data_IF_925776061694
#
_entry.id   IF_925776061694
#
_cell.length_a   1.000
_cell.length_b   1.000
_cell.length_c   1.000
_cell.angle_alpha   90.00
_cell.angle_beta   90.00
_cell.angle_gamma   90.00
#
_symmetry.space_group_name_H-M   'P 1'
#
loop_
_entity.id
_entity.type
_entity.pdbx_description
1 polymer ?
#
# COMPACT_ATOMS: atom_id res chain seq x y z
N UNK A 1 60.02 -23.26 3.76
CA UNK A 1 59.27 -22.58 2.20
C UNK A 1 58.27 -22.43 2.38
N UNK A 2 57.22 -21.39 2.02
CA UNK A 2 55.96 -20.90 2.52
C UNK A 2 55.10 -21.56 1.25
N UNK A 3 53.56 -21.86 1.86
CA UNK A 3 52.97 -21.97 0.63
C UNK A 3 51.65 -22.55 1.68
N UNK A 4 50.68 -21.93 2.28
CA UNK A 4 49.66 -21.84 2.74
C UNK A 4 48.62 -21.10 1.84
N UNK A 5 48.01 -21.75 0.96
CA UNK A 5 46.87 -21.12 0.16
C UNK A 5 45.70 -20.97 1.72
N UNK A 6 45.58 -19.55 1.61
CA UNK A 6 43.98 -19.03 2.39
C UNK A 6 43.68 -18.31 1.40
N UNK A 7 42.55 -18.14 1.62
CA UNK A 7 41.40 -16.87 1.37
C UNK A 7 40.62 -17.62 -0.22
N UNK A 8 39.40 -18.28 -0.30
CA UNK A 8 38.57 -17.54 -1.06
C UNK A 8 37.15 -17.52 -0.60
N UNK A 9 36.71 -16.84 0.74
CA UNK A 9 35.56 -17.15 1.58
C UNK A 9 35.20 -15.31 1.49
N UNK A 10 34.68 -14.93 0.51
CA UNK A 10 33.69 -13.36 0.32
C UNK A 10 33.53 -14.10 -1.30
N UNK A 11 31.99 -14.40 -1.48
CA UNK A 11 30.89 -13.18 -1.13
C UNK A 11 29.61 -14.07 -0.67
N UNK A 12 29.02 -14.31 0.46
CA UNK A 12 27.61 -14.60 0.70
C UNK A 12 27.27 -13.46 1.61
N UNK A 13 27.52 -12.50 1.13
CA UNK A 13 26.53 -11.25 1.97
C UNK A 13 25.18 -11.37 0.98
N UNK A 14 24.53 -12.19 1.88
CA UNK A 14 23.30 -12.21 1.69
C UNK A 14 22.28 -10.53 1.56
N UNK A 15 22.56 -9.99 0.56
CA UNK A 15 21.70 -9.04 0.85
C UNK A 15 20.36 -9.06 1.28
N UNK A 16 20.31 -8.69 2.49
CA UNK A 16 18.88 -8.43 2.98
C UNK A 16 17.99 -7.82 1.99
N UNK A 17 17.35 -8.36 1.25
CA UNK A 17 16.45 -7.84 0.09
C UNK A 17 15.55 -7.54 1.43
N UNK A 18 15.41 -5.79 1.56
CA UNK A 18 14.87 -5.08 2.29
C UNK A 18 13.40 -5.38 1.42
N UNK A 19 12.87 -6.14 1.87
CA UNK A 19 11.15 -6.52 0.94
C UNK A 19 10.40 -5.40 1.66
N UNK A 20 9.91 -4.97 0.52
CA UNK A 20 9.14 -3.54 1.11
C UNK A 20 8.02 -4.07 2.07
N UNK A 21 8.05 -3.13 3.57
CA UNK A 21 6.74 -3.34 4.13
C UNK A 21 5.36 -3.91 3.32
N UNK A 22 4.78 -5.06 3.66
CA UNK A 22 2.98 -5.33 3.43
C UNK A 22 2.57 -4.04 3.51
N UNK A 23 1.84 -3.83 2.17
CA UNK A 23 0.72 -2.72 2.47
C UNK A 23 -0.55 -3.07 1.32
N UNK A 24 -1.22 -1.65 1.66
CA UNK A 24 -2.85 -2.17 0.97
C UNK A 24 -2.62 -1.21 -0.08
N UNK A 25 -3.69 -2.23 -1.15
CA UNK A 25 -3.46 -0.97 -2.17
C UNK A 25 -4.94 -0.35 -2.70
N UNK A 26 -5.08 0.78 -3.35
CA UNK A 26 -6.59 0.71 -4.35
C UNK A 26 -5.66 -0.11 -5.54
N UNK A 27 -7.08 0.27 -6.38
CA UNK A 27 -7.06 -0.02 -8.14
C UNK A 27 -6.06 0.38 -8.56
N UNK A 28 -6.73 2.19 -8.22
CA UNK A 28 -5.59 3.03 -8.93
C UNK A 28 -4.31 3.42 -8.47
N UNK A 29 -3.81 2.77 -7.47
CA UNK A 29 -2.38 2.45 -7.25
C UNK A 29 -1.78 1.39 -7.43
N UNK A 30 -2.49 0.29 -7.88
CA UNK A 30 -1.94 -0.94 -8.26
C UNK A 30 -1.25 -0.74 -9.80
N UNK A 31 -2.42 0.03 -10.52
CA UNK A 31 -2.10 0.77 -11.95
C UNK A 31 -0.75 1.23 -11.95
N UNK A 32 -0.10 1.89 -11.24
CA UNK A 32 0.85 2.53 -11.40
C UNK A 32 2.09 1.16 -11.46
N UNK A 33 2.36 -0.02 -10.87
CA UNK A 33 3.07 -0.54 -11.13
C UNK A 33 2.68 -1.51 -12.09
N UNK A 34 2.81 -1.12 -13.07
CA UNK A 34 2.90 -1.71 -14.83
C UNK A 34 4.38 -2.35 -15.51
N UNK A 35 5.32 -1.74 -14.50
CA UNK A 35 6.10 -1.95 -15.43
C UNK A 35 6.85 -1.10 -16.76
N UNK A 36 6.05 -0.02 -16.69
CA UNK A 36 6.32 1.29 -17.79
C UNK A 36 7.46 2.48 -16.86
N UNK A 37 8.27 2.58 -17.69
CA UNK A 37 9.63 3.74 -17.50
C UNK A 37 8.56 4.76 -16.45
N UNK A 38 9.86 5.13 -15.27
CA UNK A 38 9.09 6.29 -14.91
C UNK A 38 9.78 7.40 -15.54
N UNK A 39 9.06 8.54 -16.47
CA UNK A 39 9.29 9.74 -16.80
C UNK A 39 10.41 10.40 -16.25
N UNK A 40 10.14 10.42 -14.96
CA UNK A 40 11.46 11.75 -14.65
C UNK A 40 12.20 10.85 -14.21
N UNK A 41 12.56 9.74 -14.35
CA UNK A 41 13.79 8.99 -13.19
C UNK A 41 14.37 8.08 -14.15
N UNK A 42 13.99 8.37 -15.81
CA UNK A 42 14.66 7.08 -16.59
C UNK A 42 14.64 5.28 -15.87
N UNK A 43 13.39 5.09 -15.26
CA UNK A 43 14.02 3.75 -14.52
C UNK A 43 12.93 2.81 -14.87
N UNK A 44 12.88 1.61 -14.76
CA UNK A 44 11.59 0.51 -15.06
C UNK A 44 11.02 0.53 -13.51
N UNK A 45 9.47 1.06 -13.63
CA UNK A 45 8.52 1.08 -12.81
C UNK A 45 8.83 -0.53 -12.06
N UNK A 46 8.40 -1.35 -10.66
CA UNK A 46 7.93 -2.64 -10.63
C UNK A 46 7.55 -2.86 -11.32
N UNK A 47 6.86 -3.88 -11.67
CA UNK A 47 5.82 -4.62 -12.03
C UNK A 47 5.00 -5.95 -11.13
N UNK A 48 3.62 -5.06 -10.58
CA UNK A 48 3.19 -5.71 -9.48
C UNK A 48 1.27 -6.55 -10.67
N UNK A 49 1.20 -7.33 -9.96
CA UNK A 49 -0.39 -7.94 -10.12
C UNK A 49 -1.45 -8.66 -8.87
N UNK A 50 -2.35 -8.38 -9.13
CA UNK A 50 -3.07 -9.18 -7.93
C UNK A 50 -3.77 -10.16 -8.21
N UNK A 51 -3.93 -11.42 -7.82
CA UNK A 51 -4.77 -12.33 -7.94
C UNK A 51 -5.29 -12.83 -6.75
N UNK A 52 -6.57 -12.70 -6.70
CA UNK A 52 -7.71 -12.97 -5.51
C UNK A 52 -7.66 -11.92 -4.66
N UNK A 53 -6.99 -10.51 -4.94
CA UNK A 53 -7.13 -9.73 -4.12
C UNK A 53 -5.46 -9.50 -3.56
N UNK A 54 -4.94 -10.66 -3.47
CA UNK A 54 -3.14 -10.75 -3.02
C UNK A 54 -2.40 -10.18 -3.75
N UNK A 55 -1.31 -9.17 -3.50
CA UNK A 55 -0.43 -8.03 -4.40
C UNK A 55 0.65 -8.98 -4.51
N UNK A 56 1.04 -9.37 -6.07
CA UNK A 56 2.87 -10.30 -5.86
C UNK A 56 3.65 -9.05 -6.30
N UNK A 57 4.59 -8.85 -6.22
CA UNK A 57 6.05 -8.30 -7.42
C UNK A 57 6.55 -9.53 -8.34
N UNK A 58 5.98 -9.39 -9.33
CA UNK A 58 6.41 -9.71 -10.45
C UNK A 58 7.36 -9.28 -11.26
N UNK A 59 8.34 -8.43 -10.84
CA UNK A 59 9.63 -7.78 -11.16
C UNK A 59 10.74 -8.94 -12.06
N UNK A 60 10.59 -9.80 -11.30
CA UNK A 60 11.72 -10.59 -11.58
C UNK A 60 10.90 -11.61 -12.98
N UNK A 61 9.88 -11.78 -13.35
CA UNK A 61 9.08 -12.27 -14.40
C UNK A 61 9.17 -10.89 -15.19
N UNK A 62 10.08 -9.80 -15.42
CA UNK A 62 9.46 -8.75 -16.16
C UNK A 62 9.39 -9.04 -18.00
N UNK A 63 10.10 -10.08 -18.62
CA UNK A 63 9.98 -10.62 -19.42
C UNK A 63 8.65 -10.97 -19.94
N UNK A 64 8.00 -11.66 -19.07
CA UNK A 64 6.52 -12.08 -19.11
C UNK A 64 5.33 -10.61 -18.98
N UNK A 65 5.60 -10.44 -17.70
CA UNK A 65 4.50 -8.99 -17.19
C UNK A 65 4.95 -7.77 -17.25
N UNK A 66 5.92 -7.50 -17.81
CA UNK A 66 6.05 -6.16 -17.88
C UNK A 66 5.68 -5.75 -19.73
N UNK A 67 6.55 -4.53 -20.26
CA UNK A 67 6.02 -4.39 -21.19
C UNK A 67 6.66 -4.51 -22.44
N UNK A 68 5.86 -4.92 -23.44
CA UNK A 68 6.21 -6.19 -24.34
C UNK A 68 6.15 -7.74 -24.11
N UNK A 69 6.04 -8.02 -23.30
CA UNK A 69 5.82 -9.41 -22.98
C UNK A 69 4.65 -10.18 -23.01
N UNK A 70 4.21 -11.19 -23.07
CA UNK A 70 2.93 -11.79 -23.49
C UNK A 70 2.09 -11.49 -22.39
N UNK A 71 2.50 -11.31 -21.24
CA UNK A 71 1.28 -11.14 -20.62
C UNK A 71 1.14 -9.80 -19.68
N UNK A 72 1.38 -8.98 -20.12
CA UNK A 72 1.75 -7.37 -20.24
C UNK A 72 0.34 -6.81 -19.44
N UNK A 73 -0.61 -7.62 -20.24
CA UNK A 73 -2.07 -7.21 -20.04
C UNK A 73 -2.51 -7.04 -18.19
N UNK A 74 -1.97 -8.03 -17.74
CA UNK A 74 -2.08 -8.29 -16.20
C UNK A 74 -1.51 -6.88 -15.39
N UNK A 75 -0.28 -6.47 -15.97
CA UNK A 75 0.76 -5.54 -15.50
C UNK A 75 0.28 -4.60 -14.68
N UNK A 76 -0.16 -4.21 -13.35
CA UNK A 76 -1.13 -3.59 -12.17
C UNK A 76 -2.51 -3.64 -12.17
N UNK A 77 -2.51 -4.94 -11.90
CA UNK A 77 -4.48 -5.17 -12.27
C UNK A 77 -4.82 -6.24 -11.52
N UNK A 78 -5.45 -6.49 -11.57
CA UNK A 78 -6.06 -7.71 -10.41
C UNK A 78 -6.50 -8.12 -11.77
N UNK A 79 -6.12 -10.14 -12.41
CA UNK A 79 -5.82 -10.96 -13.01
C UNK A 79 -6.69 -12.14 -12.69
N UNK A 80 -6.99 -12.16 -11.11
CA UNK A 80 -7.27 -13.25 -10.50
C UNK A 80 -8.45 -14.56 -11.64
N UNK A 81 -9.12 -13.67 -11.94
CA UNK A 81 -10.99 -14.09 -12.64
C UNK A 81 -10.27 -14.56 -13.92
N UNK A 82 -9.41 -13.75 -14.67
CA UNK A 82 -8.73 -14.01 -15.90
C UNK A 82 -7.82 -14.99 -16.32
N UNK A 83 -6.98 -15.11 -15.29
CA UNK A 83 -5.98 -16.46 -15.05
C UNK A 83 -6.80 -17.66 -14.65
N UNK A 84 -7.79 -17.79 -13.89
CA UNK A 84 -8.70 -19.03 -13.78
C UNK A 84 -9.27 -19.46 -14.16
N UNK A 85 -10.19 -18.27 -15.60
CA UNK A 85 -10.63 -18.76 -16.32
C UNK A 85 -9.20 -19.09 -18.16
N UNK A 86 -8.28 -19.15 -17.75
CA UNK A 86 -7.31 -19.07 -18.63
C UNK A 86 -7.80 -18.13 -19.75
N UNK A 87 -7.92 -16.80 -19.78
CA UNK A 87 -8.33 -15.50 -20.51
C UNK A 87 -7.41 -14.57 -20.38
N UNK A 88 -7.29 -13.68 -21.69
CA UNK A 88 -6.91 -12.60 -21.62
C UNK A 88 -8.03 -11.33 -21.69
N UNK A 89 -9.00 -11.95 -21.57
CA UNK A 89 -10.47 -10.76 -21.66
C UNK A 89 -9.88 -9.46 -20.73
N UNK A 90 -10.38 -8.52 -20.92
CA UNK A 90 -10.14 -7.11 -19.83
C UNK A 90 -10.80 -7.05 -19.44
N UNK A 91 -12.70 -7.42 -19.97
CA UNK A 91 -14.15 -7.74 -18.87
C UNK A 91 -13.70 -8.16 -17.69
N UNK A 92 -12.86 -9.33 -17.52
CA UNK A 92 -12.27 -10.02 -16.33
C UNK A 92 -11.26 -9.37 -15.72
N UNK A 93 -11.15 -8.59 -15.72
CA UNK A 93 -9.68 -7.46 -14.71
C UNK A 93 -10.10 -6.72 -13.91
N UNK A 94 -9.46 -6.44 -12.87
CA UNK A 94 -10.30 -5.28 -12.02
C UNK A 94 -11.42 -5.65 -10.93
N UNK A 95 -11.90 -6.59 -10.71
CA UNK A 95 -12.96 -6.92 -10.57
C UNK A 95 -12.69 -8.33 -9.17
N UNK A 96 -12.60 -7.61 -8.15
CA UNK A 96 -11.97 -8.95 -7.00
C UNK A 96 -13.39 -9.48 -6.99
N UNK A 97 -14.93 -9.14 -6.82
CA UNK A 97 -15.58 -10.05 -6.70
C UNK A 97 -16.01 -11.22 -7.72
N UNK A 98 -15.36 -10.61 -8.82
CA UNK A 98 -15.28 -12.01 -9.77
C UNK A 98 -15.04 -13.30 -9.19
N UNK A 99 -13.69 -12.85 -8.62
CA UNK A 99 -12.93 -14.56 -7.43
C UNK A 99 -14.26 -14.65 -7.21
N UNK A 100 -14.64 -14.48 -6.29
CA UNK A 100 -15.73 -14.81 -5.16
C UNK A 100 -17.03 -15.90 -5.78
N UNK A 101 -17.18 -15.15 -6.78
CA UNK A 101 -18.23 -16.03 -7.83
C UNK A 101 -18.09 -16.95 -9.18
N UNK A 102 -16.63 -17.13 -9.38
CA UNK A 102 -16.17 -18.13 -9.97
C UNK A 102 -16.81 -19.61 -9.33
N UNK A 103 -17.06 -20.74 -10.80
CA UNK A 103 -17.07 -21.74 -10.74
C UNK A 103 -16.04 -23.13 -9.94
N UNK A 104 -16.40 -24.01 -8.91
CA UNK A 104 -15.55 -24.64 -8.56
C UNK A 104 -14.24 -24.85 -8.87
N UNK A 105 -14.04 -25.24 -10.21
CA UNK A 105 -13.52 -25.71 -11.66
C UNK A 105 -12.58 -24.63 -11.62
N UNK A 106 -12.57 -22.97 -11.64
CA UNK A 106 -12.04 -21.98 -11.95
C UNK A 106 -11.85 -21.43 -10.73
N UNK A 107 -12.34 -21.56 -9.08
CA UNK A 107 -11.79 -21.63 -8.18
C UNK A 107 -10.67 -22.49 -8.02
N UNK A 108 -10.61 -23.82 -8.38
CA UNK A 108 -9.55 -24.42 -7.91
C UNK A 108 -7.74 -24.20 -9.10
N UNK A 109 -8.09 -23.59 -10.15
CA UNK A 109 -7.41 -23.03 -11.12
C UNK A 109 -6.58 -21.76 -10.27
N UNK A 110 -7.28 -20.41 -9.71
CA UNK A 110 -7.08 -19.87 -9.06
C UNK A 110 -6.29 -20.24 -8.53
N UNK A 111 -6.90 -20.91 -6.84
CA UNK A 111 -6.02 -21.59 -5.92
C UNK A 111 -4.01 -22.36 -6.99
N UNK A 112 -4.55 -23.05 -8.30
CA UNK A 112 -3.32 -23.53 -8.39
C UNK A 112 -2.30 -21.87 -8.79
N UNK A 113 -2.97 -20.80 -9.65
CA UNK A 113 -2.13 -20.23 -9.45
C UNK A 113 -1.59 -19.03 -8.88
N UNK A 114 -2.48 -19.34 -7.49
CA UNK A 114 -1.87 -18.77 -5.87
C UNK A 114 -0.92 -19.50 -6.11
N UNK A 115 -0.85 -20.46 -5.70
CA UNK A 115 0.66 -21.58 -5.11
C UNK A 115 1.63 -21.33 -6.31
N UNK A 116 1.30 -21.38 -7.61
CA UNK A 116 2.48 -21.24 -8.52
C UNK A 116 3.22 -19.68 -8.33
N UNK A 117 2.74 -19.41 -7.61
CA UNK A 117 2.51 -17.45 -7.24
C UNK A 117 3.46 -17.76 -6.21
N UNK A 118 3.47 -18.09 -5.14
CA UNK A 118 4.08 -18.36 -3.60
C UNK A 118 5.21 -19.34 -3.29
N UNK A 119 5.06 -20.38 -3.99
CA UNK A 119 5.93 -21.62 -3.74
C UNK A 119 6.76 -22.17 -4.93
N UNK A 120 6.18 -21.93 -6.29
CA UNK A 120 7.11 -22.17 -7.63
C UNK A 120 7.62 -21.37 -7.87
N UNK A 121 7.31 -19.96 -8.20
CA UNK A 121 8.04 -18.55 -8.52
C UNK A 121 8.34 -17.82 -7.19
N UNK A 122 7.95 -18.19 -6.10
CA UNK A 122 8.66 -17.39 -5.48
C UNK A 122 8.26 -15.95 -4.92
N UNK A 123 7.50 -15.07 -5.87
CA UNK A 123 7.30 -13.84 -5.70
C UNK A 123 7.07 -13.17 -4.82
N UNK A 124 7.42 -12.24 -4.25
CA UNK A 124 7.38 -11.28 -3.03
C UNK A 124 6.07 -11.15 -3.11
N UNK A 125 5.10 -11.06 -1.90
CA UNK A 125 3.62 -11.05 -1.35
C UNK A 125 3.64 -9.10 -0.74
N UNK A 126 3.62 -8.69 -1.97
CA UNK A 126 3.03 -6.71 -1.36
C UNK A 126 2.32 -6.30 -0.25
N UNK A 127 1.29 -7.46 -0.28
CA UNK A 127 -0.20 -7.26 0.22
C UNK A 127 -1.33 -7.58 0.05
N UNK A 128 -2.22 -6.23 -0.33
CA UNK A 128 -3.83 -6.66 -0.43
C UNK A 128 -4.40 -6.00 -1.13
N UNK A 129 -4.78 -6.09 -2.03
CA UNK A 129 -5.85 -5.05 -3.07
C UNK A 129 -7.18 -5.00 -2.43
N UNK A 130 -7.41 -3.59 -2.05
CA UNK A 130 -9.07 -3.51 -1.35
C UNK A 130 -9.67 -2.37 -2.48
N UNK A 131 -10.95 -3.25 -2.69
CA UNK A 131 -11.37 -2.04 -3.44
C UNK A 131 -12.39 -1.29 -3.10
N UNK A 132 -12.35 -0.52 -3.98
CA UNK A 132 -13.02 1.00 -3.57
C UNK A 132 -14.18 1.01 -2.45
N UNK A 133 -15.40 0.01 -2.61
CA UNK A 133 -16.55 -0.16 -2.41
C UNK A 133 -16.27 -0.89 -1.00
N UNK A 134 -15.38 -1.25 -0.37
CA UNK A 134 -14.64 -1.75 0.64
C UNK A 134 -14.10 -0.68 1.55
N UNK A 135 -13.59 0.17 1.11
CA UNK A 135 -13.42 1.19 1.58
C UNK A 135 -14.16 2.12 2.46
N UNK A 136 -13.83 2.63 4.18
CA UNK A 136 -14.85 3.53 4.84
C UNK A 136 -15.26 4.39 3.90
N UNK A 137 -16.46 5.07 4.22
CA UNK A 137 -16.96 5.91 3.65
C UNK A 137 -16.18 7.73 4.10
N UNK A 138 -16.17 7.90 2.75
CA UNK A 138 -14.97 9.35 3.28
C UNK A 138 -16.19 10.68 4.45
N UNK A 139 -17.19 10.38 4.28
CA UNK A 139 -18.25 11.52 4.52
C UNK A 139 -18.50 11.09 5.98
N UNK A 140 -18.05 9.75 7.03
CA UNK A 140 -18.37 9.32 8.13
C UNK A 140 -17.19 10.19 9.19
N UNK A 141 -18.01 10.61 10.76
CA UNK A 141 -16.71 11.37 10.81
C UNK A 141 -16.24 10.45 12.21
N UNK A 142 -15.46 10.36 12.60
CA UNK A 142 -14.22 10.08 13.28
C UNK A 142 -14.30 10.52 14.42
N UNK A 143 -14.04 10.31 15.35
CA UNK A 143 -13.53 10.91 16.74
C UNK A 143 -12.12 10.80 16.86
N UNK A 144 -11.55 11.42 18.05
CA UNK A 144 -10.11 11.28 18.11
C UNK A 144 -9.59 10.27 18.72
N UNK A 145 -10.73 9.52 19.90
CA UNK A 145 -10.23 8.11 20.39
C UNK A 145 -10.51 6.89 19.38
N UNK A 146 -11.43 7.27 18.28
CA UNK A 146 -11.19 6.00 17.19
C UNK A 146 -9.87 6.58 16.24
N UNK A 147 -9.26 7.62 16.12
CA UNK A 147 -8.34 7.95 14.92
C UNK A 147 -6.92 6.85 15.98
N UNK A 148 -7.30 7.57 17.63
CA UNK A 148 -6.14 6.74 18.11
C UNK A 148 -6.05 4.92 18.41
N UNK A 149 -6.85 4.42 17.82
CA UNK A 149 -7.47 2.75 17.82
C UNK A 149 -5.86 2.30 16.34
N UNK A 150 -5.75 3.51 15.10
CA UNK A 150 -5.39 3.17 14.21
C UNK A 150 -3.67 3.78 13.99
N UNK A 151 -2.87 3.94 15.50
CA UNK A 151 -1.34 4.18 15.40
C UNK A 151 -0.29 3.70 14.79
N UNK A 152 -0.64 3.08 13.81
CA UNK A 152 0.33 1.96 13.61
C UNK A 152 1.28 1.12 14.24
N UNK A 153 0.87 0.94 15.56
CA UNK A 153 1.38 0.40 16.69
C UNK A 153 1.38 -1.64 16.37
N UNK A 154 0.35 -1.94 15.54
CA UNK A 154 -0.58 -2.83 15.41
C UNK A 154 0.50 -3.38 14.07
N UNK A 155 1.16 -4.91 14.17
CA UNK A 155 1.54 -4.81 13.05
C UNK A 155 1.03 -6.26 12.24
N UNK A 156 1.09 -7.10 11.17
CA UNK A 156 0.69 -8.14 10.58
C UNK A 156 -0.37 -7.66 9.90
N UNK A 157 -1.25 -8.93 9.36
CA UNK A 157 -2.88 -8.85 8.76
C UNK A 157 -3.64 -8.79 9.70
N UNK A 158 -4.35 -7.92 9.64
CA UNK A 158 -5.88 -7.94 10.63
C UNK A 158 -6.73 -9.58 10.84
N UNK A 159 -7.28 -9.99 11.65
CA UNK A 159 -7.78 -10.49 11.38
C UNK A 159 -9.39 -10.96 11.80
N UNK A 160 -9.79 -9.56 12.35
CA UNK A 160 -11.16 -8.76 12.88
C UNK A 160 -11.97 -8.81 11.36
N UNK A 161 -13.24 -9.41 11.58
CA UNK A 161 -14.21 -9.27 10.34
C UNK A 161 -14.29 -8.02 9.22
N UNK A 162 -14.38 -6.73 10.33
CA UNK A 162 -14.50 -5.37 9.77
C UNK A 162 -13.25 -5.34 9.23
N UNK A 163 -12.11 -6.21 8.95
CA UNK A 163 -11.06 -5.60 8.54
C UNK A 163 -10.55 -6.64 7.19
N UNK A 164 -11.35 -7.62 7.40
CA UNK A 164 -11.07 -8.56 6.33
C UNK A 164 -10.88 -8.33 5.02
N UNK A 165 -9.92 -9.21 4.61
CA UNK A 165 -9.17 -8.44 3.18
C UNK A 165 -7.80 -7.89 3.12
N UNK A 166 -8.21 -7.00 4.45
CA UNK A 166 -6.66 -6.07 4.42
C UNK A 166 -5.32 -6.96 4.90
N UNK A 167 -4.33 -6.40 4.12
CA UNK A 167 -2.61 -6.80 4.23
C UNK A 167 -2.03 -6.47 5.61
N UNK A 168 -2.13 -5.21 5.94
CA UNK A 168 -1.91 -4.76 6.86
C UNK A 168 -3.22 -3.86 7.51
N UNK A 169 -2.36 -3.75 9.33
CA UNK A 169 -3.64 -2.73 10.04
C UNK A 169 -3.56 -1.33 9.75
N UNK A 170 -4.84 -0.68 9.30
CA UNK A 170 -5.03 0.93 9.14
C UNK A 170 -4.21 1.58 9.89
N UNK A 171 -3.72 2.82 9.47
CA UNK A 171 -2.81 3.51 9.72
C UNK A 171 -3.68 4.55 9.49
N UNK A 172 -4.46 5.18 10.47
CA UNK A 172 -4.96 6.65 10.28
C UNK A 172 -4.16 8.11 10.70
N UNK A 173 -4.68 8.43 9.41
CA UNK A 173 -3.93 9.81 9.84
C UNK A 173 -4.81 11.27 9.69
N UNK A 174 -5.15 12.20 10.68
CA UNK A 174 -6.10 13.22 10.45
C UNK A 174 -4.98 14.52 10.24
N UNK A 175 -5.68 14.83 8.76
CA UNK A 175 -4.91 16.41 8.27
C UNK A 175 -6.28 16.94 7.83
N UNK A 176 -6.43 18.32 8.57
CA UNK A 176 -7.34 19.50 8.31
C UNK A 176 -8.68 18.88 8.88
N UNK A 177 -9.35 19.08 8.03
CA UNK A 177 -11.20 18.07 8.38
C UNK A 177 -10.84 16.92 7.76
N UNK A 178 -9.63 15.90 7.24
CA UNK A 178 -9.77 14.85 6.61
C UNK A 178 -8.92 13.57 7.47
N UNK A 179 -9.79 12.16 7.41
CA UNK A 179 -8.74 11.16 8.02
C UNK A 179 -8.34 10.13 6.58
N UNK A 180 -7.26 10.33 6.53
CA UNK A 180 -6.51 9.27 5.43
C UNK A 180 -5.94 8.08 6.05
N UNK A 181 -6.24 6.91 5.42
CA UNK A 181 -5.59 5.85 5.26
C UNK A 181 -3.86 5.39 4.75
N UNK A 182 -3.17 5.99 5.46
CA UNK A 182 -1.98 5.79 4.79
C UNK A 182 -1.28 4.14 5.21
N UNK A 183 -2.02 3.37 5.33
CA UNK A 183 -1.66 2.04 5.27
C UNK A 183 -1.56 1.36 4.02
N UNK A 184 -1.85 2.45 3.51
CA UNK A 184 -2.14 2.37 1.31
C UNK A 184 -0.42 2.67 0.90
N UNK A 185 0.56 2.50 1.54
CA UNK A 185 1.30 3.18 0.75
C UNK A 185 2.68 3.92 2.01
N UNK A 186 2.26 4.43 3.02
CA UNK A 186 2.85 5.07 4.11
C UNK A 186 3.37 4.26 5.14
N UNK A 187 3.21 2.92 5.22
CA UNK A 187 3.48 2.13 6.00
C UNK A 187 5.54 2.29 6.58
N UNK A 188 5.76 2.35 5.57
CA UNK A 188 7.61 2.94 6.02
C UNK A 188 7.94 4.30 6.64
N UNK A 189 6.67 4.61 6.69
CA UNK A 189 6.92 6.47 7.05
C UNK A 189 6.22 6.38 8.58
N UNK A 190 4.84 5.70 8.55
CA UNK A 190 4.19 6.25 9.74
C UNK A 190 4.06 5.15 10.51
N UNK A 191 4.61 3.21 10.07
CA UNK A 191 4.22 1.91 10.59
C UNK A 191 5.35 2.26 11.87
N UNK A 192 5.64 1.49 13.09
CA UNK A 192 6.05 1.28 14.14
C UNK A 192 7.47 1.64 14.51
N UNK A 193 8.27 1.57 13.25
CA UNK A 193 9.55 1.96 13.32
C UNK A 193 9.75 3.00 11.72
N UNK A 194 8.90 3.63 11.66
CA UNK A 194 8.46 4.64 10.47
C UNK A 194 8.81 6.05 11.46
N UNK A 195 9.73 7.20 10.61
CA UNK A 195 9.99 8.52 10.94
C UNK A 195 9.17 9.23 11.26
N UNK A 196 7.73 9.03 10.76
CA UNK A 196 6.66 9.68 11.20
C UNK A 196 5.62 9.16 11.94
N UNK A 197 5.61 7.93 12.50
CA UNK A 197 5.02 7.31 13.60
C UNK A 197 4.78 8.42 14.57
N UNK A 198 4.78 9.16 14.98
CA UNK A 198 4.06 9.70 16.00
C UNK A 198 3.33 10.65 15.90
N UNK A 199 2.61 10.78 14.43
CA UNK A 199 1.88 11.41 13.71
C UNK A 199 0.53 10.47 13.73
N UNK A 200 0.93 8.88 13.44
CA UNK A 200 0.28 7.96 13.18
C UNK A 200 -1.30 8.32 14.74
N UNK A 201 -2.33 7.64 13.87
CA UNK A 201 -3.16 7.87 15.38
C UNK A 201 -3.77 9.26 15.62
N UNK A 202 -3.17 10.21 15.06
CA UNK A 202 -3.45 11.59 15.57
C UNK A 202 -3.79 12.63 14.43
N UNK A 203 -4.45 13.61 14.57
CA UNK A 203 -4.51 14.78 13.92
C UNK A 203 -3.19 15.31 13.92
N UNK A 204 -2.81 15.26 12.80
CA UNK A 204 -1.34 15.94 12.03
C UNK A 204 -1.29 17.48 11.68
N UNK A 205 -2.60 18.35 11.43
CA UNK A 205 -2.55 19.55 11.20
C UNK A 205 -1.89 20.45 11.46
N UNK A 206 -1.54 20.86 12.85
CA UNK A 206 -0.71 21.71 13.02
C UNK A 206 0.65 21.45 12.61
N UNK A 207 1.15 20.20 12.92
CA UNK A 207 2.50 19.47 12.96
C UNK A 207 2.80 19.78 11.31
N UNK A 208 2.14 19.57 10.86
CA UNK A 208 1.99 19.17 9.08
C UNK A 208 2.18 21.12 8.78
N UNK A 209 1.34 21.85 9.47
CA UNK A 209 1.61 23.43 9.04
C UNK A 209 2.75 23.81 9.48
N UNK A 210 3.05 23.53 10.36
CA UNK A 210 4.23 24.10 11.38
C UNK A 210 5.84 23.57 10.43
N UNK A 211 5.23 22.31 9.86
CA UNK A 211 6.77 21.35 9.52
C UNK A 211 7.54 20.95 10.92
N UNK A 212 6.92 20.51 11.94
CA UNK A 212 7.50 20.69 13.16
C UNK A 212 7.27 18.78 13.36
N UNK A 213 8.36 18.37 14.08
CA UNK A 213 8.30 17.04 14.57
C UNK A 213 7.95 17.07 16.19
N UNK A 214 7.53 18.41 16.92
CA UNK A 214 7.23 18.46 18.34
C UNK A 214 6.30 17.90 18.67
N UNK A 215 6.39 16.87 19.88
CA UNK A 215 5.44 16.24 20.24
C UNK A 215 4.39 17.14 20.63
N UNK A 216 4.12 18.16 21.35
CA UNK A 216 3.39 19.14 21.56
C UNK A 216 2.51 19.94 19.89
N UNK A 217 3.59 20.00 19.26
CA UNK A 217 2.54 19.96 17.72
C UNK A 217 1.82 19.27 17.31
N UNK A 218 2.31 17.66 17.76
CA UNK A 218 1.91 16.90 16.67
C UNK A 218 0.68 16.17 18.18
N UNK A 219 0.35 17.06 19.53
CA UNK A 219 -0.80 16.33 19.89
C UNK A 219 -1.43 17.43 19.67
N UNK A 220 -1.26 18.90 19.70
CA UNK A 220 -2.23 19.86 19.35
C UNK A 220 -3.39 19.74 18.12
N UNK A 221 -4.23 19.67 17.77
CA UNK A 221 -4.93 19.81 16.68
C UNK A 221 -5.54 21.02 16.52
N UNK A 222 -5.24 22.49 17.02
CA UNK A 222 -5.88 23.48 17.26
C UNK A 222 -4.80 24.40 15.89
N UNK A 223 -5.27 25.21 15.15
CA UNK A 223 -4.70 25.40 13.58
C UNK A 223 -5.06 26.95 14.13
N UNK A 224 -6.31 27.57 14.79
CA UNK A 224 -7.07 29.00 14.89
C UNK A 224 -5.91 29.91 15.13
N UNK A 225 -4.75 29.57 15.73
CA UNK A 225 -3.59 30.86 15.75
C UNK A 225 -2.68 30.85 14.52
N UNK A 226 -2.19 30.17 13.38
CA UNK A 226 -1.90 29.65 12.50
C UNK A 226 -2.11 30.94 11.58
N UNK A 227 -1.05 31.85 10.69
CA UNK A 227 -0.80 32.58 9.59
C UNK A 227 -1.35 31.76 8.50
N UNK A 228 -1.83 32.61 7.74
CA UNK A 228 -2.36 32.10 6.47
C UNK A 228 -0.96 31.24 5.37
N UNK A 229 0.46 31.74 5.45
CA UNK A 229 1.07 30.76 4.85
C UNK A 229 1.43 29.52 5.25
N UNK A 230 1.23 29.38 6.56
CA UNK A 230 1.04 27.76 7.54
C UNK A 230 0.15 26.55 7.23
N UNK A 231 -1.27 27.91 7.34
CA UNK A 231 -2.49 26.89 6.59
C UNK A 231 -2.08 26.72 5.10
N UNK A 232 -1.61 27.41 3.85
CA UNK A 232 -1.63 27.02 2.81
C UNK A 232 -0.52 25.52 2.98
N UNK A 233 0.55 25.80 3.46
CA UNK A 233 1.31 25.03 3.97
C UNK A 233 0.40 23.50 4.44
N UNK A 234 -0.24 23.51 5.08
CA UNK A 234 -1.09 22.28 5.28
C UNK A 234 -1.90 21.99 4.19
N UNK A 235 -2.95 22.93 3.50
CA UNK A 235 -3.17 22.56 2.24
C UNK A 235 -2.42 21.53 1.36
N UNK A 236 -1.38 21.92 0.94
CA UNK A 236 -0.36 21.66 0.07
C UNK A 236 -0.17 20.31 0.67
N UNK A 237 -0.08 19.91 1.40
CA UNK A 237 0.18 18.72 2.38
C UNK A 237 -1.26 17.78 2.72
N UNK A 238 -2.50 17.87 2.00
CA UNK A 238 -3.40 17.47 2.07
C UNK A 238 -3.92 17.11 0.92
N UNK A 239 -3.25 18.03 -0.10
CA UNK A 239 -2.69 18.08 -1.55
C UNK A 239 -2.10 16.86 -2.07
N UNK A 240 -0.85 16.67 -1.72
CA UNK A 240 0.21 15.69 -1.66
C UNK A 240 -0.35 14.36 -1.35
N UNK A 241 -1.45 14.32 -0.12
CA UNK A 241 -1.87 12.85 0.76
C UNK A 241 -2.65 12.05 -0.49
N UNK A 242 -3.98 12.93 -0.84
CA UNK A 242 -4.86 13.04 -2.31
C UNK A 242 -4.22 12.55 -3.32
N UNK A 243 -3.32 13.05 -4.34
CA UNK A 243 -2.73 13.57 -5.55
C UNK A 243 -1.43 12.63 -5.71
N UNK A 244 -0.55 12.89 -5.34
CA UNK A 244 0.72 12.16 -5.06
C UNK A 244 0.55 10.85 -4.92
N UNK A 245 -0.08 10.34 -3.08
CA UNK A 245 0.55 9.34 -2.57
C UNK A 245 -1.30 8.23 -2.62
N UNK A 246 -2.17 9.20 -3.36
CA UNK A 246 -3.27 8.59 -3.03
C UNK A 246 -3.65 7.53 -1.88
N UNK A 247 -3.59 8.31 -0.85
CA UNK A 247 -4.34 8.08 -0.11
C UNK A 247 -5.62 7.88 0.24
N UNK A 248 -6.37 6.58 0.55
CA UNK A 248 -7.91 6.39 0.93
C UNK A 248 -8.42 7.54 1.96
N UNK A 249 -9.21 8.32 1.75
CA UNK A 249 -10.12 9.20 2.39
C UNK A 249 -11.19 8.15 2.86
N UNK A 250 -10.86 8.21 4.71
CA UNK A 250 -11.62 7.11 5.29
C UNK A 250 -12.65 7.60 6.43
N UNK A 251 -12.89 9.25 6.49
CA UNK A 251 -13.40 9.65 6.60
C UNK A 251 -13.07 11.33 7.24
N UNK A 252 -13.89 12.03 8.06
CA UNK A 252 -13.78 13.54 8.49
C UNK A 252 -13.65 13.39 9.94
N UNK A 253 -12.53 14.58 10.55
CA UNK A 253 -12.76 14.89 11.73
C UNK A 253 -13.73 15.34 12.25
N UNK A 254 -13.70 14.63 13.92
CA UNK A 254 -14.80 15.65 14.76
C UNK A 254 -14.35 16.85 14.88
N UNK A 255 -14.49 18.12 14.52
CA UNK A 255 -14.54 18.85 15.27
C UNK A 255 -15.21 19.21 16.51
N UNK A 256 -16.28 18.78 16.80
CA UNK A 256 -17.16 19.04 18.01
C UNK A 256 -16.10 19.01 19.40
N UNK A 257 -15.25 19.76 19.04
CA UNK A 257 -14.95 20.13 20.96
C UNK A 257 -14.75 21.46 20.93
#
# INVERSE_FOLDING_TARGET
MNGATKQSSQEEEEEEETSEPRRNFTVKQLRHFDGTKEEQLDEDKPVYLSLGGTVFDVSKGRSFYGPGGPYEVFAGRECGAALAKMSFDESLLDDIAACETLGVGDKTELENWLEKFEHYRCYPIMGKLIPDDKLPSPDRVISKEELAKFDGQKEGTPTEDELKGYGTYPIYLGAYDKVFDVSFGGVPMYGKDGPYNRFAGKDASRALALMSFDPNDAANPDISDLEEKQVKVLHDWVKKFEENKGYPIVGRLDKTL
#
